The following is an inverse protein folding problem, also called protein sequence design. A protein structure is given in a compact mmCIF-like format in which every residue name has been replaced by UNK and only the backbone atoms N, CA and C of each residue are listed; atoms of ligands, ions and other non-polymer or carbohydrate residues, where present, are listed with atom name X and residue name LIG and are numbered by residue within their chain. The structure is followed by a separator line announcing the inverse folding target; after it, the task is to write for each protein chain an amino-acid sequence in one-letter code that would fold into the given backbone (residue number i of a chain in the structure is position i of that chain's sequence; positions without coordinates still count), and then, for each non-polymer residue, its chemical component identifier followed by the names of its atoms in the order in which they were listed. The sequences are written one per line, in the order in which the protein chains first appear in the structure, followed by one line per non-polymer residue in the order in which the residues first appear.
data_IF_551852464295
#
_entry.id   IF_551852464295
#
_cell.length_a   1.000
_cell.length_b   1.000
_cell.length_c   1.000
_cell.angle_alpha   90.00
_cell.angle_beta   90.00
_cell.angle_gamma   90.00
#
_symmetry.space_group_name_H-M   'P 1'
#
loop_
_entity.id
_entity.type
_entity.pdbx_description
1 polymer ?
#
# COMPACT_ATOMS: atom_id res chain seq x y z
N UNK A 1 -5.76 24.23 2.58
CA UNK A 1 -5.22 23.24 3.09
C UNK A 1 -6.37 21.77 2.22
N UNK A 2 -5.96 21.34 1.26
CA UNK A 2 -6.48 19.63 0.52
C UNK A 2 -6.14 18.56 1.51
N UNK A 3 -7.17 17.74 1.82
CA UNK A 3 -6.98 16.37 2.22
C UNK A 3 -7.49 15.27 1.43
N UNK A 4 -6.47 14.58 0.70
CA UNK A 4 -6.68 13.90 0.09
C UNK A 4 -7.05 12.13 0.19
N UNK A 5 -8.32 11.42 0.16
CA UNK A 5 -8.95 10.54 1.03
C UNK A 5 -10.12 9.62 0.07
N UNK A 6 -10.53 8.08 -0.34
CA UNK A 6 -11.39 7.92 -0.70
C UNK A 6 -12.84 9.13 -0.63
N UNK A 7 -13.87 8.61 -1.48
CA UNK A 7 -15.11 8.78 -1.49
C UNK A 7 -16.11 8.28 -0.45
N UNK A 8 -15.36 6.95 -0.13
CA UNK A 8 -15.89 6.11 0.99
C UNK A 8 -15.07 5.08 1.29
N UNK A 9 -14.59 4.71 2.76
CA UNK A 9 -14.50 3.44 3.56
C UNK A 9 -15.13 3.10 4.10
N UNK A 10 -15.12 1.53 3.52
CA UNK A 10 -16.02 0.40 4.07
C UNK A 10 -15.76 -1.31 4.39
N UNK A 11 -15.92 -1.03 5.66
CA UNK A 11 -14.70 -2.66 5.55
C UNK A 11 -16.13 -3.41 7.16
N UNK A 12 -16.19 -4.77 6.86
CA UNK A 12 -17.12 -5.58 7.12
C UNK A 12 -16.92 -7.21 7.10
N UNK A 13 -17.28 -7.88 7.32
CA UNK A 13 -17.95 -8.98 7.08
C UNK A 13 -18.21 -9.63 5.94
N UNK A 14 -18.03 -10.29 4.90
CA UNK A 14 -18.84 -10.46 3.43
C UNK A 14 -19.59 -9.00 2.92
N UNK A 15 -18.36 -8.06 2.85
CA UNK A 15 -18.64 -6.76 2.15
C UNK A 15 -18.77 -7.02 0.70
N UNK A 16 -18.46 -7.83 0.12
CA UNK A 16 -17.83 -8.13 -1.43
C UNK A 16 -19.39 -8.34 -2.13
N UNK A 17 -19.94 -9.52 -1.14
CA UNK A 17 -21.55 -9.50 -1.67
C UNK A 17 -22.46 -8.49 -1.92
N UNK A 18 -22.14 -7.21 -1.18
CA UNK A 18 -22.77 -6.62 -0.85
C UNK A 18 -22.66 -4.98 -1.93
N UNK A 19 -21.80 -4.81 -2.52
CA UNK A 19 -21.06 -3.95 -3.44
C UNK A 19 -21.89 -3.10 -3.81
N UNK A 20 -23.00 -3.62 -4.60
CA UNK A 20 -24.19 -2.91 -4.84
C UNK A 20 -24.99 -1.89 -3.77
N UNK A 21 -24.91 -2.42 -2.92
CA UNK A 21 -25.95 -1.83 -2.11
C UNK A 21 -24.98 -0.37 -1.16
N UNK A 22 -23.89 -0.43 -1.52
CA UNK A 22 -22.84 0.71 -0.87
C UNK A 22 -22.78 2.17 -2.16
N UNK A 23 -23.17 1.83 -3.15
CA UNK A 23 -23.29 3.02 -3.99
C UNK A 23 -24.39 2.91 -4.81
N UNK A 24 -25.12 4.02 -5.24
CA UNK A 24 -26.50 4.19 -5.73
C UNK A 24 -26.23 4.59 -7.58
N UNK A 25 -25.02 5.48 -7.54
CA UNK A 25 -24.48 5.41 -8.59
C UNK A 25 -24.27 4.33 -9.62
N UNK A 26 -24.01 3.40 -8.83
CA UNK A 26 -23.87 1.88 -9.85
C UNK A 26 -25.26 1.48 -10.48
N UNK A 27 -26.32 2.06 -10.55
CA UNK A 27 -27.52 2.19 -10.84
C UNK A 27 -27.66 3.33 -12.54
N UNK A 28 -26.77 4.10 -12.27
CA UNK A 28 -26.31 4.90 -13.36
C UNK A 28 -26.14 4.14 -14.93
N UNK A 29 -25.43 3.32 -15.05
CA UNK A 29 -25.20 2.61 -15.83
C UNK A 29 -24.27 1.13 -16.12
N UNK A 30 -23.62 0.91 -17.01
CA UNK A 30 -22.63 -0.36 -17.06
C UNK A 30 -21.48 -0.44 -15.76
N UNK A 31 -21.56 -1.14 -15.37
CA UNK A 31 -19.44 -1.59 -14.72
C UNK A 31 -19.21 -2.33 -15.01
N UNK A 32 -18.15 -2.29 -15.07
CA UNK A 32 -16.60 -3.14 -15.65
C UNK A 32 -16.32 -3.48 -14.65
N UNK A 33 -16.49 -5.01 -13.87
CA UNK A 33 -15.90 -5.52 -12.54
C UNK A 33 -14.30 -6.68 -13.33
N UNK A 34 -13.19 -5.50 -13.06
CA UNK A 34 -12.11 -6.46 -13.35
C UNK A 34 -11.12 -7.09 -11.94
N UNK A 35 -10.98 -8.13 -12.57
CA UNK A 35 -10.51 -9.07 -11.63
C UNK A 35 -9.20 -9.22 -11.66
N UNK A 36 -8.20 -10.18 -11.26
CA UNK A 36 -7.03 -10.55 -10.87
C UNK A 36 -7.43 -12.28 -11.44
N UNK A 37 -7.07 -13.01 -11.78
CA UNK A 37 -7.07 -14.39 -12.28
C UNK A 37 -7.54 -15.09 -10.87
N UNK A 38 -6.98 -14.98 -9.69
CA UNK A 38 -7.17 -16.49 -8.42
C UNK A 38 -8.70 -15.37 -7.89
N UNK A 39 -9.05 -14.27 -8.44
CA UNK A 39 -10.80 -13.24 -7.82
C UNK A 39 -11.18 -13.65 -8.62
N UNK A 40 -11.16 -14.03 -9.86
CA UNK A 40 -12.04 -14.02 -11.13
C UNK A 40 -12.17 -15.95 -10.45
N UNK A 41 -11.46 -16.85 -10.32
CA UNK A 41 -12.07 -17.98 -9.88
C UNK A 41 -12.52 -18.02 -8.80
N UNK A 42 -12.25 -17.52 -7.51
CA UNK A 42 -12.66 -17.77 -6.89
C UNK A 42 -14.38 -17.03 -6.31
N UNK A 43 -14.08 -15.52 -6.72
CA UNK A 43 -15.17 -14.13 -5.99
C UNK A 43 -16.05 -14.02 -7.35
N UNK A 44 -16.13 -14.24 -8.50
CA UNK A 44 -16.41 -14.16 -9.44
C UNK A 44 -18.32 -14.12 -9.39
N UNK A 45 -18.66 -15.33 -8.93
CA UNK A 45 -19.94 -15.61 -8.29
C UNK A 45 -20.78 -15.32 -7.68
N UNK A 46 -19.90 -15.27 -6.48
CA UNK A 46 -20.46 -14.01 -5.34
C UNK A 46 -20.81 -12.75 -5.95
N UNK A 47 -19.77 -12.14 -6.12
CA UNK A 47 -19.70 -10.96 -6.90
C UNK A 47 -21.07 -10.37 -7.96
N UNK A 48 -21.47 -11.70 -8.44
CA UNK A 48 -22.18 -11.79 -9.59
C UNK A 48 -23.44 -11.69 -9.11
N UNK A 49 -24.00 -12.46 -7.81
CA UNK A 49 -24.97 -12.50 -7.49
C UNK A 49 -25.38 -11.46 -6.76
N UNK A 50 -24.45 -10.67 -6.21
CA UNK A 50 -24.95 -9.70 -5.44
C UNK A 50 -25.42 -7.84 -6.46
N UNK A 51 -24.57 -8.02 -7.23
CA UNK A 51 -24.72 -7.37 -8.73
C UNK A 51 -26.56 -7.32 -8.75
N UNK A 52 -26.43 -8.64 -9.66
CA UNK A 52 -27.69 -9.38 -10.03
C UNK A 52 -29.16 -9.25 -9.14
N UNK A 53 -28.95 -9.58 -7.69
CA UNK A 53 -29.79 -8.79 -6.65
C UNK A 53 -30.51 -7.34 -6.51
N UNK A 54 -29.41 -6.72 -7.09
CA UNK A 54 -30.00 -4.95 -7.22
C UNK A 54 -29.87 -4.60 -8.61
N UNK A 55 -30.28 -5.30 -9.66
CA UNK A 55 -30.31 -5.44 -11.04
C UNK A 55 -29.48 -4.34 -12.03
N UNK A 56 -28.06 -4.02 -11.12
CA UNK A 56 -27.12 -4.02 -11.74
C UNK A 56 -26.24 -4.34 -12.99
N UNK A 57 -26.27 -3.56 -13.85
CA UNK A 57 -25.82 -4.13 -15.31
C UNK A 57 -24.19 -3.83 -15.13
N UNK A 58 -23.64 -5.36 -15.64
CA UNK A 58 -21.99 -5.41 -15.43
C UNK A 58 -21.57 -6.19 -16.60
N UNK A 59 -19.96 -6.23 -16.57
CA UNK A 59 -19.48 -7.41 -17.35
C UNK A 59 -17.89 -7.24 -16.60
N UNK A 60 -18.04 -8.52 -16.15
CA UNK A 60 -16.69 -9.34 -14.98
C UNK A 60 -15.36 -9.91 -16.81
N UNK A 61 -14.31 -9.35 -16.15
CA UNK A 61 -13.33 -9.41 -17.04
C UNK A 61 -12.48 -10.10 -15.75
N UNK A 62 -11.77 -11.24 -16.21
CA UNK A 62 -10.37 -11.57 -16.01
C UNK A 62 -9.06 -10.89 -16.54
N UNK A 63 -8.17 -10.42 -15.37
CA UNK A 63 -6.58 -10.02 -15.74
C UNK A 63 -5.92 -10.40 -14.89
N UNK A 64 -5.07 -10.84 -15.64
CA UNK A 64 -3.71 -11.33 -15.51
C UNK A 64 -2.28 -10.75 -16.09
N UNK A 65 -1.93 -9.36 -16.89
CA UNK A 65 -1.23 -8.39 -17.46
C UNK A 65 -0.26 -7.84 -16.58
N UNK A 66 0.54 -6.85 -17.06
CA UNK A 66 0.91 -5.83 -16.37
C UNK A 66 -0.20 -4.83 -16.51
N UNK A 67 0.12 -3.72 -14.92
CA UNK A 67 -0.78 -2.50 -15.52
C UNK A 67 0.23 -2.21 -16.47
N UNK A 68 0.04 -1.97 -17.61
CA UNK A 68 1.47 -0.97 -18.65
C UNK A 68 -0.05 0.05 -19.46
N UNK A 69 0.55 0.93 -19.93
CA UNK A 69 -0.35 1.80 -20.48
C UNK A 69 -1.08 1.02 -21.87
N UNK A 70 -0.45 -0.08 -22.90
CA UNK A 70 -0.74 -0.97 -23.72
C UNK A 70 -2.30 -1.30 -23.03
N UNK A 71 -2.42 -2.42 -22.07
CA UNK A 71 -3.36 -3.03 -21.17
C UNK A 71 -4.66 -1.92 -20.95
N UNK A 72 -3.85 -0.62 -20.12
CA UNK A 72 -4.95 0.20 -19.84
C UNK A 72 -5.83 0.41 -20.91
N UNK A 73 -5.04 0.68 -22.14
CA UNK A 73 -5.86 1.82 -23.54
C UNK A 73 -7.02 0.22 -24.00
N UNK A 74 -6.53 -0.88 -24.08
CA UNK A 74 -7.66 -1.93 -24.03
C UNK A 74 -8.65 -2.09 -23.41
N UNK A 75 -8.19 -1.84 -22.41
CA UNK A 75 -9.88 -2.29 -21.90
C UNK A 75 -10.49 -0.65 -21.51
N UNK A 76 -10.24 0.10 -21.58
CA UNK A 76 -10.60 1.77 -21.93
C UNK A 76 -11.45 1.78 -23.23
N UNK A 77 -10.82 1.32 -24.37
CA UNK A 77 -11.69 1.14 -25.56
C UNK A 77 -12.97 0.24 -25.73
N UNK A 78 -12.42 -0.96 -24.66
CA UNK A 78 -13.74 -1.70 -24.34
C UNK A 78 -15.07 -1.48 -23.69
N UNK A 79 -14.11 -0.65 -22.74
CA UNK A 79 -15.35 0.14 -21.85
C UNK A 79 -16.13 1.15 -22.46
N UNK A 80 -15.24 1.95 -23.41
CA UNK A 80 -16.16 3.06 -24.34
C UNK A 80 -17.53 2.35 -24.94
N UNK A 81 -16.52 1.25 -25.61
CA UNK A 81 -18.04 0.69 -26.57
C UNK A 81 -18.83 0.16 -25.74
N UNK A 82 -18.71 -0.40 -24.75
CA UNK A 82 -19.76 -1.26 -23.71
C UNK A 82 -20.84 -0.16 -22.75
N UNK A 83 -20.37 1.25 -23.20
CA UNK A 83 -20.92 2.26 -22.24
C UNK A 83 -20.65 2.32 -20.90
N UNK A 84 -19.42 1.24 -20.13
CA UNK A 84 -19.06 1.61 -19.00
C UNK A 84 -18.65 2.84 -18.02
N UNK A 85 -19.61 3.02 -16.97
CA UNK A 85 -19.61 4.27 -16.34
C UNK A 85 -18.83 4.21 -15.42
N UNK A 86 -18.48 2.96 -14.82
CA UNK A 86 -17.52 2.54 -13.65
C UNK A 86 -16.62 1.39 -13.36
N UNK A 87 -15.97 1.53 -12.99
CA UNK A 87 -14.69 0.19 -12.76
C UNK A 87 -14.36 -0.20 -10.94
N UNK A 88 -14.75 -1.17 -11.02
CA UNK A 88 -14.70 -2.07 -9.86
C UNK A 88 -13.53 -3.52 -10.22
N UNK A 89 -12.03 -2.52 -9.09
CA UNK A 89 -11.11 -3.60 -9.36
C UNK A 89 -11.28 -4.73 -7.80
N UNK A 90 -11.37 -5.49 -8.18
CA UNK A 90 -11.19 -6.65 -7.25
C UNK A 90 -9.81 -7.46 -6.81
N UNK A 91 -8.97 -7.62 -6.17
CA UNK A 91 -8.10 -8.19 -6.32
C UNK A 91 -6.51 -8.00 -5.13
N UNK A 92 -5.56 -8.44 -5.83
CA UNK A 92 -4.20 -8.15 -5.58
C UNK A 92 -3.83 -6.28 -5.69
N UNK A 93 -2.41 -5.49 -5.62
CA UNK A 93 -2.26 -4.75 -5.80
C UNK A 93 -2.03 -4.56 -7.66
N UNK A 94 -1.85 -5.25 -8.14
CA UNK A 94 -1.68 -4.85 -9.54
C UNK A 94 -3.18 -4.67 -10.03
N UNK A 95 -4.05 -5.87 -9.67
CA UNK A 95 -5.04 -5.56 -10.23
C UNK A 95 -6.26 -4.51 -9.66
N UNK A 96 -5.82 -3.99 -8.69
CA UNK A 96 -6.45 -2.31 -8.09
C UNK A 96 -5.85 -1.23 -8.85
N UNK A 97 -4.06 -1.66 -9.28
CA UNK A 97 -3.63 -0.23 -10.05
C UNK A 97 -4.07 -0.32 -11.28
N UNK A 98 -4.54 -0.70 -12.07
CA UNK A 98 -4.84 -1.29 -13.31
C UNK A 98 -5.96 -0.75 -13.27
N UNK A 99 -7.17 -0.96 -12.80
CA UNK A 99 -8.10 -0.79 -12.36
C UNK A 99 -8.42 0.85 -12.07
N UNK A 100 -7.87 1.22 -10.89
CA UNK A 100 -7.62 2.80 -10.70
C UNK A 100 -7.26 3.49 -12.03
N UNK A 101 -6.00 3.06 -12.59
CA UNK A 101 -5.61 3.83 -14.09
C UNK A 101 -6.68 3.78 -15.05
N UNK A 102 -7.49 2.61 -15.20
CA UNK A 102 -8.45 2.68 -16.20
C UNK A 102 -9.67 3.63 -15.86
N UNK A 103 -10.00 3.74 -15.00
CA UNK A 103 -11.04 4.70 -14.38
C UNK A 103 -10.50 6.23 -14.45
N UNK A 104 -9.34 6.30 -14.07
CA UNK A 104 -9.16 7.46 -14.15
C UNK A 104 -8.61 8.35 -15.97
N UNK A 105 -7.83 7.08 -16.45
CA UNK A 105 -8.24 8.09 -17.99
C UNK A 105 -9.15 7.42 -18.73
N UNK A 106 -9.48 6.57 -18.85
CA UNK A 106 -11.59 6.31 -19.10
C UNK A 106 -12.29 7.31 -18.72
N UNK A 107 -12.02 8.38 -17.88
CA UNK A 107 -13.10 9.29 -16.78
C UNK A 107 -14.30 8.74 -16.77
N UNK A 108 -14.39 7.34 -15.98
CA UNK A 108 -15.03 6.39 -15.36
C UNK A 108 -14.77 6.80 -13.89
N UNK A 109 -16.20 6.67 -12.76
CA UNK A 109 -16.19 6.49 -11.24
C UNK A 109 -15.14 4.98 -11.44
N UNK A 110 -14.72 5.06 -10.00
CA UNK A 110 -13.86 3.64 -10.05
C UNK A 110 -13.59 3.79 -8.10
N UNK A 111 -13.94 2.04 -7.90
CA UNK A 111 -14.46 1.55 -6.63
C UNK A 111 -13.37 0.49 -6.68
N UNK A 112 -12.38 0.36 -5.41
CA UNK A 112 -11.26 -0.93 -5.08
C UNK A 112 -11.88 -1.82 -4.18
N UNK A 113 -11.54 -2.99 -4.52
CA UNK A 113 -11.90 -4.23 -3.46
C UNK A 113 -10.47 -5.10 -3.43
N UNK A 114 -10.41 -4.77 -2.26
CA UNK A 114 -8.29 -5.41 -2.26
C UNK A 114 -9.14 -6.79 -1.42
N UNK A 115 -8.51 -7.66 -1.81
CA UNK A 115 -8.43 -9.28 -1.34
C UNK A 115 -7.60 -9.51 -0.52
N UNK A 116 -6.22 -8.63 -0.06
CA UNK A 116 -5.57 -8.84 0.88
C UNK A 116 -5.06 -7.10 1.68
N UNK A 117 -4.66 -7.50 2.63
CA UNK A 117 -3.64 -6.12 3.49
C UNK A 117 -3.05 -6.21 3.32
N UNK A 118 -2.09 -5.84 2.08
CA UNK A 118 -0.91 -6.07 1.96
C UNK A 118 -0.27 -4.76 1.43
N UNK A 119 -0.72 -3.43 1.49
CA UNK A 119 -0.20 -2.42 0.98
C UNK A 119 -1.31 -1.26 1.39
N UNK A 120 -0.43 -0.01 1.38
CA UNK A 120 -1.54 0.79 1.95
C UNK A 120 -2.67 1.86 0.39
N UNK A 121 -1.97 0.98 -1.11
CA UNK A 121 -2.27 1.20 -1.99
C UNK A 121 -3.90 1.73 -2.20
N UNK A 122 -4.39 0.64 -1.55
CA UNK A 122 -6.32 0.62 -2.23
C UNK A 122 -6.98 2.13 -2.09
N UNK A 123 -6.29 2.48 -1.32
CA UNK A 123 -7.20 3.81 -1.32
C UNK A 123 -6.34 4.75 -1.69
N UNK A 124 -5.39 5.17 -2.41
CA UNK A 124 -4.72 6.17 -2.83
C UNK A 124 -4.79 6.43 -4.09
N UNK A 125 -4.72 7.93 -4.42
CA UNK A 125 -4.40 8.05 -5.88
C UNK A 125 -2.96 7.86 -6.85
N UNK A 126 -2.76 6.88 -6.23
CA UNK A 126 -1.05 6.56 -7.06
C UNK A 126 -2.23 5.10 -7.76
N UNK A 127 -1.00 5.41 -9.23
CA UNK A 127 -1.15 3.73 -9.51
C UNK A 127 0.28 3.28 -10.00
N UNK A 128 0.81 2.51 -9.80
CA UNK A 128 2.38 1.84 -10.30
C UNK A 128 1.69 1.24 -12.13
N UNK A 129 2.89 2.22 -12.70
CA UNK A 129 3.18 2.08 -14.12
C UNK A 129 3.93 1.00 -14.22
N UNK A 130 4.02 0.10 -15.25
CA UNK A 130 4.82 -0.92 -15.52
C UNK A 130 5.31 -1.01 -16.96
N UNK A 131 6.88 -1.55 -17.32
CA UNK A 131 6.72 -1.77 -19.10
C UNK A 131 5.54 -3.37 -19.13
N UNK A 132 5.71 -3.66 -20.45
CA UNK A 132 4.55 -4.69 -20.76
C UNK A 132 5.52 -6.11 -20.20
N UNK A 133 6.99 -6.07 -20.29
CA UNK A 133 7.82 -7.30 -19.77
C UNK A 133 7.81 -7.03 -17.86
N UNK A 134 7.16 -6.54 -17.58
CA UNK A 134 6.74 -6.12 -15.83
C UNK A 134 7.84 -5.41 -15.46
N UNK A 135 9.03 -4.35 -15.85
CA UNK A 135 9.85 -3.70 -15.50
C UNK A 135 8.99 -2.57 -14.75
N UNK A 136 9.95 -1.94 -13.59
CA UNK A 136 8.73 -0.37 -13.36
C UNK A 136 9.46 0.29 -14.03
N UNK A 137 8.17 1.51 -14.31
CA UNK A 137 8.19 2.38 -14.96
C UNK A 137 8.08 3.70 -14.39
N UNK A 138 7.04 3.98 -13.78
CA UNK A 138 6.73 4.83 -12.92
C UNK A 138 5.42 5.07 -11.66
N UNK A 139 5.32 6.07 -11.27
CA UNK A 139 4.00 5.92 -10.07
C UNK A 139 3.56 7.15 -10.74
N UNK A 140 2.05 6.84 -10.78
CA UNK A 140 1.32 7.64 -11.49
C UNK A 140 0.45 8.72 -10.86
N UNK A 141 0.10 9.99 -10.54
CA UNK A 141 -0.84 10.49 -9.68
C UNK A 141 -2.08 10.54 -10.57
N UNK A 142 -2.97 9.90 -9.87
CA UNK A 142 -4.26 10.49 -10.49
C UNK A 142 -5.13 11.44 -9.85
N UNK A 143 -6.05 12.12 -10.66
CA UNK A 143 -6.49 13.33 -9.97
C UNK A 143 -7.42 13.02 -9.07
N UNK A 144 -8.37 12.15 -8.68
CA UNK A 144 -8.66 12.04 -7.20
C UNK A 144 -8.40 10.44 -6.31
N UNK A 145 -8.34 10.42 -5.34
CA UNK A 145 -8.78 8.72 -4.74
C UNK A 145 -10.26 8.01 -5.60
N UNK A 146 -9.58 6.54 -4.97
CA UNK A 146 -11.47 5.75 -5.69
C UNK A 146 -12.37 6.25 -4.54
N UNK A 147 -13.61 6.65 -5.86
CA UNK A 147 -14.71 6.86 -4.82
C UNK A 147 -15.49 5.88 -3.98
N UNK A 148 -14.81 4.94 -3.89
CA UNK A 148 -15.00 3.60 -2.72
C UNK A 148 -14.01 3.04 -2.50
N UNK A 149 -13.95 2.55 -1.34
CA UNK A 149 -12.88 0.84 -1.18
C UNK A 149 -13.52 0.36 -0.03
N UNK A 150 -14.02 -0.74 -0.99
CA UNK A 150 -14.40 -1.82 0.04
C UNK A 150 -14.39 -3.05 0.51
N UNK A 151 -13.26 -3.31 2.10
CA UNK A 151 -12.92 -4.51 2.47
C UNK A 151 -13.90 -5.93 2.79
N UNK A 152 -13.88 -6.66 2.72
CA UNK A 152 -13.75 -7.15 2.77
C UNK A 152 -13.34 -8.62 3.93
N UNK A 153 -13.63 -8.35 5.02
CA UNK A 153 -12.61 -9.04 6.43
C UNK A 153 -12.94 -10.99 6.60
N UNK A 154 -14.28 -11.06 6.01
CA UNK A 154 -14.03 -12.50 5.53
C UNK A 154 -12.44 -13.15 4.68
N UNK A 155 -12.61 -12.16 3.02
CA UNK A 155 -11.65 -12.52 2.41
C UNK A 155 -10.45 -12.36 2.48
N UNK A 156 -9.76 -11.40 3.64
CA UNK A 156 -8.64 -11.17 4.38
C UNK A 156 -8.53 -11.98 5.19
N UNK A 157 -9.43 -12.64 5.84
CA UNK A 157 -8.91 -13.42 6.84
C UNK A 157 -8.43 -14.81 6.40
N UNK A 158 -9.38 -15.19 5.47
CA UNK A 158 -8.72 -16.41 4.54
C UNK A 158 -7.78 -16.15 3.22
N UNK A 159 -6.92 -14.78 3.48
CA UNK A 159 -5.58 -14.78 2.63
C UNK A 159 -4.70 -15.27 3.09
N UNK A 160 -3.25 -15.62 2.60
CA UNK A 160 -2.18 -16.20 2.90
C UNK A 160 -1.73 -14.86 4.29
N UNK A 161 -1.38 -15.49 5.40
CA UNK A 161 -0.85 -14.00 6.39
C UNK A 161 0.34 -13.66 6.17
N UNK A 162 1.33 -14.42 5.04
CA UNK A 162 2.46 -12.97 4.68
C UNK A 162 1.82 -11.91 4.38
N UNK A 163 0.57 -11.87 3.58
CA UNK A 163 0.29 -11.31 2.52
C UNK A 163 -0.05 -9.67 4.19
N UNK A 164 -0.75 -10.39 5.30
CA UNK A 164 -1.04 -8.96 6.22
C UNK A 164 0.35 -8.89 6.63
N UNK A 165 0.95 -9.67 7.05
CA UNK A 165 2.64 -9.51 7.78
C UNK A 165 3.12 -8.38 6.50
N UNK A 166 3.23 -8.52 5.37
CA UNK A 166 3.37 -7.08 4.56
C UNK A 166 3.19 -5.80 5.00
N UNK A 167 1.55 -5.85 5.14
CA UNK A 167 0.67 -4.68 5.15
C UNK A 167 1.15 -3.95 6.83
N UNK A 168 1.58 -4.97 7.73
CA UNK A 168 1.87 -4.31 8.82
C UNK A 168 3.48 -3.49 8.69
N UNK A 169 4.04 -4.31 7.69
CA UNK A 169 5.45 -3.72 7.90
C UNK A 169 5.33 -2.46 6.72
N UNK A 170 4.41 -1.96 5.65
CA UNK A 170 4.44 -1.27 5.20
C UNK A 170 3.61 -0.16 5.71
N UNK A 171 2.52 -0.01 6.72
CA UNK A 171 1.32 0.74 7.91
C UNK A 171 2.47 1.00 8.77
N UNK A 172 3.41 0.45 9.48
CA UNK A 172 4.24 0.88 10.26
C UNK A 172 5.24 2.08 10.16
N UNK A 173 5.67 1.96 8.94
CA UNK A 173 6.77 3.66 7.91
C UNK A 173 6.03 4.40 8.44
N UNK A 174 4.17 4.57 7.84
CA UNK A 174 4.06 5.82 7.65
C UNK A 174 3.89 7.25 8.80
N UNK A 175 3.89 6.02 10.09
CA UNK A 175 4.33 7.34 11.19
C UNK A 175 5.05 8.09 11.02
N UNK A 176 6.79 7.39 11.19
CA UNK A 176 8.05 7.85 11.28
C UNK A 176 8.25 8.49 9.94
N UNK A 177 8.04 8.15 8.89
CA UNK A 177 8.02 9.19 7.27
C UNK A 177 7.22 10.15 7.33
N UNK A 178 6.06 10.16 7.87
CA UNK A 178 4.96 11.41 7.98
C UNK A 178 6.46 12.38 8.95
N UNK A 179 6.15 12.14 10.11
CA UNK A 179 7.30 13.03 11.16
C UNK A 179 8.02 13.26 10.49
N UNK A 180 9.02 12.60 9.97
CA UNK A 180 10.42 12.83 9.06
C UNK A 180 10.08 13.99 8.38
N UNK A 181 9.07 13.93 7.45
CA UNK A 181 8.75 14.55 6.39
C UNK A 181 8.50 16.03 7.50
N UNK A 182 7.57 16.47 8.30
CA UNK A 182 6.80 17.41 8.85
C UNK A 182 8.41 17.97 9.55
N UNK A 183 9.49 17.58 10.38
CA UNK A 183 10.40 17.91 10.92
C UNK A 183 11.37 18.62 9.85
N UNK A 184 11.43 17.64 8.59
CA UNK A 184 12.40 17.83 7.72
C UNK A 184 11.80 19.47 6.71
N UNK A 185 10.46 19.83 6.31
CA UNK A 185 9.72 20.96 5.72
C UNK A 185 9.71 22.24 6.69
N UNK A 186 9.69 21.80 7.99
CA UNK A 186 10.08 23.20 9.44
C UNK A 186 12.04 23.48 8.86
N UNK A 187 12.58 22.52 9.17
CA UNK A 187 13.64 22.36 8.81
C UNK A 187 14.20 23.91 7.45
N UNK A 188 13.14 23.09 6.42
CA UNK A 188 13.57 23.82 5.05
C UNK A 188 13.42 25.60 4.51
N UNK A 189 11.80 25.40 5.30
CA UNK A 189 10.71 26.23 5.05
C UNK A 189 10.42 27.08 6.46
N UNK A 190 10.49 27.00 7.55
CA UNK A 190 10.07 27.52 8.76
C UNK A 190 8.62 27.03 8.78
N UNK A 191 8.29 25.91 8.47
CA UNK A 191 6.52 25.88 8.14
C UNK A 191 6.48 24.19 7.46
N UNK A 192 5.21 23.95 7.85
CA UNK A 192 5.37 22.47 6.94
C UNK A 192 3.95 22.69 6.22
N UNK A 193 4.01 21.75 5.49
CA UNK A 193 2.31 21.65 4.64
C UNK A 193 1.56 20.46 4.41
N UNK A 194 2.45 19.61 5.54
CA UNK A 194 2.02 18.37 6.27
C UNK A 194 0.84 18.46 7.83
N UNK A 195 -0.72 18.10 7.08
CA UNK A 195 -1.47 18.44 7.50
C UNK A 195 -1.78 17.28 9.28
N UNK A 196 -2.45 18.41 10.32
CA UNK A 196 -2.92 17.76 11.27
C UNK A 196 -3.45 16.25 11.35
N UNK A 197 -4.50 16.12 10.90
CA UNK A 197 -5.13 14.99 9.90
C UNK A 197 -4.43 13.80 9.50
N UNK A 198 -3.10 14.21 8.84
CA UNK A 198 -2.09 13.32 8.53
C UNK A 198 -1.22 12.34 9.82
N UNK A 199 -0.86 13.59 10.33
CA UNK A 199 0.04 13.04 11.40
C UNK A 199 -0.72 12.42 12.76
N UNK A 200 -2.11 12.70 13.10
CA UNK A 200 -2.49 11.99 14.11
C UNK A 200 -3.29 10.54 13.10
N UNK A 201 -4.01 10.49 12.10
CA UNK A 201 -3.70 9.18 11.47
C UNK A 201 -2.95 8.27 11.49
N UNK A 202 -1.89 8.74 10.94
CA UNK A 202 0.01 8.02 10.97
C UNK A 202 0.19 7.75 12.50
N UNK A 203 0.20 8.46 13.55
CA UNK A 203 -0.09 7.83 14.85
C UNK A 203 -0.93 6.87 15.51
N UNK A 204 -2.02 7.07 15.08
CA UNK A 204 -3.00 5.85 15.38
C UNK A 204 -3.09 4.64 14.13
N UNK A 205 -2.26 4.67 13.37
CA UNK A 205 -2.18 3.26 12.34
C UNK A 205 -1.17 3.01 13.35
N UNK A 206 0.07 3.82 13.50
CA UNK A 206 1.33 2.90 14.31
C UNK A 206 0.92 2.63 15.44
N UNK A 207 -0.38 2.69 16.58
CA UNK A 207 -0.64 2.75 17.83
C UNK A 207 -1.33 1.62 17.58
N UNK A 208 -2.64 1.31 17.01
CA UNK A 208 -3.25 0.12 16.12
C UNK A 208 -2.83 -0.66 15.76
N UNK A 209 -1.71 -1.41 14.98
CA UNK A 209 -0.63 -1.88 14.31
C UNK A 209 0.51 -2.19 15.86
N UNK A 210 0.93 -1.57 16.30
CA UNK A 210 1.83 -1.86 17.72
C UNK A 210 0.46 -2.81 18.77
N UNK A 211 -0.48 -2.33 18.63
CA UNK A 211 -1.00 -2.91 19.90
C UNK A 211 -1.96 -4.38 19.76
N UNK A 212 -2.09 -4.69 17.94
CA UNK A 212 -3.01 -5.52 17.31
C UNK A 212 -2.39 -6.74 16.50
N UNK A 213 -1.24 -6.26 16.18
CA UNK A 213 -0.76 -6.80 14.98
C UNK A 213 -0.45 -8.63 15.24
N UNK A 214 0.27 -8.66 16.49
CA UNK A 214 0.39 -10.52 16.57
C UNK A 214 -1.24 -11.17 16.25
N UNK A 215 -1.91 -10.51 17.15
CA UNK A 215 -3.33 -11.10 17.62
C UNK A 215 -4.31 -11.04 16.04
N UNK A 216 -3.88 -10.09 15.00
CA UNK A 216 -4.36 -9.64 13.69
C UNK A 216 -3.60 -11.25 12.79
N UNK A 217 -2.45 -10.92 12.89
CA UNK A 217 -1.61 -12.48 11.98
C UNK A 217 -2.03 -13.94 12.46
N UNK A 218 -2.81 -14.25 13.62
CA UNK A 218 -2.92 -15.04 14.57
C UNK A 218 -4.44 -15.53 14.05
N UNK A 219 -5.20 -14.11 14.04
CA UNK A 219 -6.53 -14.95 13.40
C UNK A 219 -6.87 -15.09 11.97
N UNK A 220 -5.52 -14.44 11.55
CA UNK A 220 -5.15 -14.99 9.81
C UNK A 220 -5.04 -16.34 9.53
N UNK A 221 -4.05 -16.93 10.58
CA UNK A 221 -3.23 -18.33 10.28
C UNK A 221 -4.28 -19.04 10.70
N UNK A 222 -5.85 -18.64 11.57
CA UNK A 222 -7.09 -19.57 11.57
C UNK A 222 -8.07 -18.90 10.99
N UNK A 223 -8.05 -18.56 9.89
CA UNK A 223 -9.01 -18.13 9.38
C UNK A 223 -10.22 -17.24 10.17
N UNK A 224 -9.74 -16.82 11.33
CA UNK A 224 -11.08 -15.93 12.08
C UNK A 224 -11.27 -14.57 11.37
N UNK A 225 -12.25 -13.56 11.87
CA UNK A 225 -12.77 -12.79 11.62
C UNK A 225 -12.68 -11.79 13.09
N UNK A 226 -11.67 -11.29 13.64
CA UNK A 226 -12.17 -10.70 15.28
C UNK A 226 -11.63 -9.44 15.28
N UNK A 227 -11.34 -8.68 16.33
CA UNK A 227 -11.58 -7.33 16.29
C UNK A 227 -10.05 -6.67 15.99
N UNK A 228 -8.78 -7.43 16.80
CA UNK A 228 -7.66 -7.11 16.26
C UNK A 228 -6.97 -7.04 14.78
N UNK A 229 -8.05 -8.20 14.37
CA UNK A 229 -7.58 -8.54 12.38
C UNK A 229 -8.53 -6.74 11.89
N UNK A 230 -9.80 -6.69 12.44
CA UNK A 230 -10.42 -5.70 11.54
C UNK A 230 -10.10 -4.35 11.93
N UNK A 231 -9.07 -4.12 13.16
CA UNK A 231 -8.37 -2.65 13.65
C UNK A 231 -6.97 -2.90 12.97
N UNK A 232 -6.24 -3.55 12.69
CA UNK A 232 -5.24 -4.03 11.90
C UNK A 232 -5.13 -3.83 10.09
N UNK A 233 -6.26 -4.00 9.36
CA UNK A 233 -7.12 -3.62 8.04
C UNK A 233 -7.33 -2.41 7.91
N UNK A 234 -7.91 -1.61 8.72
CA UNK A 234 -8.15 -0.26 8.75
C UNK A 234 -7.17 0.49 8.79
N UNK A 235 -6.19 0.11 9.69
CA UNK A 235 -5.08 0.61 9.82
C UNK A 235 -4.09 1.02 8.50
N UNK A 236 -3.65 -0.75 8.56
CA UNK A 236 -3.29 -0.93 6.90
C UNK A 236 -3.51 0.15 5.53
N UNK A 237 -4.83 -0.20 5.41
CA UNK A 237 -5.84 0.07 4.06
C UNK A 237 -6.34 1.73 4.36
N UNK A 238 -7.07 1.80 4.96
CA UNK A 238 -7.02 3.52 5.40
C UNK A 238 -6.16 4.24 5.98
N UNK A 239 -5.96 4.07 7.45
CA UNK A 239 -5.26 5.17 8.36
C UNK A 239 -3.56 5.41 7.61
N UNK A 240 -2.74 4.14 7.24
CA UNK A 240 -2.03 4.38 6.36
C UNK A 240 -2.03 5.08 5.18
N UNK A 241 -2.87 4.94 4.26
CA UNK A 241 -2.42 5.63 3.05
C UNK A 241 -3.09 7.11 3.34
N UNK A 242 -4.46 7.39 4.25
CA UNK A 242 -4.33 8.82 4.10
C UNK A 242 -3.34 9.50 4.93
N UNK A 243 -2.95 9.05 6.10
CA UNK A 243 -1.17 9.14 6.49
C UNK A 243 -0.34 9.36 5.91
N UNK A 244 0.22 8.93 4.92
CA UNK A 244 1.05 8.93 3.82
C UNK A 244 1.02 9.72 2.45
N UNK A 245 -0.24 10.30 2.01
CA UNK A 245 -0.90 10.58 0.91
C UNK A 245 -0.33 12.06 1.33
N UNK A 246 -1.47 12.23 2.76
CA UNK A 246 -1.24 13.92 3.08
C UNK A 246 0.15 13.90 4.18
N UNK A 247 0.93 12.86 4.44
CA UNK A 247 1.81 13.30 5.01
C UNK A 247 3.34 13.60 4.14
N UNK A 248 4.41 12.22 4.40
CA UNK A 248 5.69 12.00 3.77
C UNK A 248 5.64 10.79 3.25
N UNK A 249 6.50 10.68 2.52
CA UNK A 249 7.35 9.26 2.44
C UNK A 249 8.58 9.85 2.68
N UNK A 250 9.66 9.13 3.34
CA UNK A 250 11.24 9.67 3.86
C UNK A 250 11.98 7.81 3.49
N UNK A 251 13.04 8.01 4.35
CA UNK A 251 14.06 6.83 4.08
C UNK A 251 13.87 5.72 4.06
N UNK A 252 12.84 5.34 4.86
CA UNK A 252 12.25 3.60 4.92
C UNK A 252 11.77 3.47 3.08
N UNK A 253 10.97 4.50 2.55
CA UNK A 253 10.67 3.89 1.20
C UNK A 253 11.58 3.87 0.33
N UNK A 254 12.40 5.21 0.65
CA UNK A 254 14.04 5.08 -0.45
C UNK A 254 14.78 3.92 -0.25
N UNK A 255 14.79 2.90 0.81
CA UNK A 255 15.73 1.99 0.81
C UNK A 255 14.70 1.28 0.06
N UNK A 256 13.60 1.06 0.06
CA UNK A 256 12.50 -0.23 -0.53
C UNK A 256 12.53 0.33 -1.83
N UNK A 257 12.57 1.18 -2.05
CA UNK A 257 12.99 1.64 -3.99
C UNK A 257 14.23 1.35 -4.16
N UNK A 258 14.82 1.21 -3.31
CA UNK A 258 16.19 0.89 -3.92
C UNK A 258 16.69 -0.57 -3.84
N UNK A 259 16.21 -1.33 -3.06
CA UNK A 259 16.26 -2.76 -3.12
C UNK A 259 15.17 -3.36 -4.21
N UNK A 260 14.29 -3.09 -4.61
CA UNK A 260 13.14 -3.12 -5.89
C UNK A 260 13.94 -3.09 -7.24
N UNK A 261 15.24 -2.21 -7.15
CA UNK A 261 15.44 -2.14 -8.25
C UNK A 261 16.62 -3.23 -8.44
N UNK A 262 16.84 -4.00 -7.72
CA UNK A 262 17.68 -5.70 -7.59
C UNK A 262 17.41 -6.84 -7.64
N UNK A 263 17.16 -7.29 -8.83
CA UNK A 263 16.59 -8.31 -9.16
C UNK A 263 16.53 -9.49 -7.41
N UNK A 264 17.46 -9.57 -6.95
CA UNK A 264 17.62 -11.04 -5.76
C UNK A 264 16.89 -10.56 -4.77
N UNK A 265 15.60 -9.12 -5.04
CA UNK A 265 15.41 -9.20 -4.04
C UNK A 265 13.79 -9.07 -4.21
N UNK A 266 13.45 -9.29 -5.52
CA UNK A 266 12.35 -10.17 -6.29
C UNK A 266 11.20 -10.67 -4.98
N UNK A 267 12.09 -11.36 -4.44
CA UNK A 267 10.91 -12.78 -3.60
C UNK A 267 10.59 -11.57 -2.24
N UNK A 268 11.36 -10.62 -1.73
CA UNK A 268 10.47 -9.97 -0.69
C UNK A 268 9.26 -9.05 -1.34
N UNK A 269 8.28 -9.18 -0.71
CA UNK A 269 7.06 -7.83 -0.86
C UNK A 269 7.35 -6.70 -0.45
N UNK A 270 6.68 -5.84 -0.87
CA UNK A 270 6.94 -4.07 -0.48
C UNK A 270 6.58 -3.89 0.49
N UNK A 271 6.19 -4.42 1.94
CA UNK A 271 6.28 -4.38 3.28
C UNK A 271 7.33 -5.00 3.93
N UNK A 272 7.60 -6.22 3.21
CA UNK A 272 9.03 -6.41 3.85
C UNK A 272 10.32 -5.49 3.59
N UNK A 273 10.35 -5.26 2.43
CA UNK A 273 11.41 -4.36 2.20
C UNK A 273 11.19 -3.03 2.72
N UNK A 274 9.64 -2.46 3.34
CA UNK A 274 9.69 -1.28 4.04
C UNK A 274 9.67 -1.51 5.54
N UNK A 275 9.57 -2.98 5.78
CA UNK A 275 9.66 -3.24 7.41
C UNK A 275 11.35 -2.44 7.84
N UNK A 276 12.11 -3.09 6.91
CA UNK A 276 13.54 -3.32 7.17
C UNK A 276 14.08 -1.67 6.99
N UNK A 277 13.37 -0.79 5.82
CA UNK A 277 13.88 0.57 5.87
C UNK A 277 13.65 1.17 6.89
N UNK A 278 12.26 0.80 7.49
CA UNK A 278 11.86 1.44 8.72
C UNK A 278 12.77 1.35 9.70
N UNK A 279 13.38 0.22 10.16
CA UNK A 279 14.45 0.01 11.29
C UNK A 279 16.04 0.80 10.99
N UNK A 280 16.16 0.80 9.51
CA UNK A 280 17.25 1.71 9.03
C UNK A 280 16.99 3.20 9.12
N UNK A 281 15.30 3.97 8.68
CA UNK A 281 15.51 5.40 9.74
C UNK A 281 14.94 5.30 10.84
N UNK A 282 14.86 4.45 11.96
CA UNK A 282 14.84 4.99 12.63
C UNK A 282 16.06 5.05 13.36
N UNK A 283 17.60 4.53 13.42
CA UNK A 283 18.40 4.18 13.17
C UNK A 283 19.18 5.62 12.80
N UNK A 284 19.40 5.78 11.34
CA UNK A 284 19.83 6.76 10.81
C UNK A 284 18.98 8.35 11.36
N UNK A 285 17.91 8.31 12.07
CA UNK A 285 17.53 9.62 12.88
C UNK A 285 17.63 9.46 13.95
N UNK A 286 18.44 8.57 14.46
CA UNK A 286 19.15 8.33 16.20
C UNK A 286 17.61 8.29 17.00
N UNK A 287 16.80 7.52 16.62
CA UNK A 287 15.61 7.66 17.47
C UNK A 287 15.90 6.73 18.93
N UNK A 288 14.88 7.15 20.04
CA UNK A 288 14.95 6.51 21.09
C UNK A 288 15.26 4.45 21.09
N UNK A 289 16.31 4.09 21.73
CA UNK A 289 16.35 2.49 21.60
C UNK A 289 15.78 2.10 21.74
N UNK A 290 14.19 2.35 22.96
CA UNK A 290 13.30 1.53 23.46
C UNK A 290 12.38 1.59 22.59
N UNK A 291 12.13 2.59 21.82
CA UNK A 291 11.27 2.68 20.38
C UNK A 291 11.37 1.52 19.35
N UNK A 292 13.13 1.67 18.59
CA UNK A 292 13.59 0.92 18.00
C UNK A 292 13.45 -0.54 18.15
N UNK A 293 13.67 -0.92 19.94
CA UNK A 293 13.61 -2.13 19.95
C UNK A 293 12.41 -3.02 20.27
N UNK A 294 11.12 -1.73 20.48
CA UNK A 294 9.48 -2.20 20.36
C UNK A 294 9.20 -2.16 18.85
N UNK A 295 9.72 -1.57 18.10
CA UNK A 295 9.17 -2.01 16.11
C UNK A 295 9.85 -3.39 15.87
N UNK A 296 11.29 -3.79 16.39
CA UNK A 296 12.20 -4.86 16.28
C UNK A 296 11.09 -5.92 16.92
N UNK A 297 10.92 -6.04 18.17
CA UNK A 297 10.28 -6.66 18.49
C UNK A 297 9.01 -7.75 18.19
N UNK A 298 8.03 -6.38 17.71
CA UNK A 298 7.07 -6.66 16.88
C UNK A 298 7.06 -7.74 15.38
N UNK A 299 8.23 -6.93 14.69
CA UNK A 299 8.46 -7.86 13.72
C UNK A 299 9.12 -9.03 13.58
N UNK A 300 10.39 -9.14 14.65
CA UNK A 300 10.64 -10.45 14.93
C UNK A 300 9.42 -11.41 15.40
N UNK A 301 8.50 -10.88 15.96
CA UNK A 301 7.08 -11.88 16.53
C UNK A 301 6.25 -12.69 15.17
N UNK A 302 6.34 -11.34 14.47
CA UNK A 302 5.76 -11.60 12.97
C UNK A 302 6.40 -11.95 11.72
N UNK A 303 7.63 -12.49 11.86
CA UNK A 303 8.67 -12.95 11.19
C UNK A 303 8.87 -11.65 9.76
N UNK A 304 8.98 -10.73 10.04
CA UNK A 304 9.48 -9.67 9.22
C UNK A 304 11.11 -9.09 9.48
N UNK A 305 11.46 -8.82 7.91
CA UNK A 305 12.87 -8.98 8.46
C UNK A 305 13.37 -7.43 9.06
N UNK A 306 14.45 -7.24 9.63
CA UNK A 306 14.57 -6.03 10.45
C UNK A 306 16.21 -5.68 10.51
N UNK A 307 16.62 -6.57 9.84
CA UNK A 307 18.17 -6.29 9.46
C UNK A 307 18.92 -7.04 8.26
N UNK A 308 19.90 -6.79 8.10
CA UNK A 308 20.67 -6.67 6.82
C UNK A 308 20.58 -7.79 6.29
N UNK A 309 20.88 -9.06 7.23
CA UNK A 309 21.29 -10.26 7.04
C UNK A 309 19.72 -11.31 6.89
N UNK A 310 19.29 -10.90 7.42
CA UNK A 310 17.37 -11.09 6.99
C UNK A 310 17.41 -10.62 5.30
N UNK A 311 17.50 -9.42 5.14
CA UNK A 311 17.30 -9.35 3.61
C UNK A 311 18.13 -9.82 2.62
N UNK A 312 19.49 -10.29 3.13
CA UNK A 312 20.79 -10.56 2.43
C UNK A 312 21.16 -9.66 2.05
N UNK A 313 21.58 -8.58 2.45
CA UNK A 313 22.72 -7.60 2.61
C UNK A 313 24.19 -8.02 2.30
N UNK A 314 24.89 -9.05 1.47
CA UNK A 314 26.51 -9.67 2.18
C UNK A 314 27.60 -8.53 1.77
N UNK A 315 27.66 -8.16 0.83
CA UNK A 315 28.50 -7.27 0.63
C UNK A 315 28.79 -5.29 0.48
N UNK A 316 29.89 -5.04 0.29
CA UNK A 316 29.97 -3.78 0.29
C UNK A 316 29.58 -2.62 -0.66
N UNK A 317 29.77 -2.88 -1.79
CA UNK A 317 29.45 -3.04 -3.03
C UNK A 317 28.21 -2.50 -3.21
N UNK A 318 27.25 -3.76 -3.18
CA UNK A 318 25.64 -3.96 -3.36
C UNK A 318 25.15 -3.21 -1.83
N UNK A 319 25.73 -3.00 -0.78
CA UNK A 319 25.48 -2.01 0.35
C UNK A 319 25.49 -0.60 0.00
N UNK A 320 26.30 0.18 -1.13
CA UNK A 320 26.74 1.19 -1.65
C UNK A 320 26.19 1.34 -2.49
N UNK A 321 25.61 0.29 -3.41
CA UNK A 321 24.50 0.68 -4.74
C UNK A 321 23.20 0.86 -3.88
N UNK A 322 22.60 0.26 -2.72
CA UNK A 322 21.46 0.57 -2.21
C UNK A 322 21.24 1.76 -1.45
N UNK A 323 23.02 2.52 -1.05
CA UNK A 323 22.27 3.44 -0.14
C UNK A 323 22.90 5.20 -0.90
N UNK A 324 23.55 4.75 -2.07
CA UNK A 324 23.30 5.78 -4.03
C UNK A 324 22.58 6.30 -4.02
N UNK A 325 21.71 4.64 -4.11
CA UNK A 325 20.08 5.07 -5.01
C UNK A 325 19.06 5.87 -3.90
N UNK A 326 19.15 5.00 -2.76
CA UNK A 326 18.26 6.06 -1.66
C UNK A 326 18.21 6.95 -1.92
N UNK A 327 19.89 7.86 -2.19
CA UNK A 327 19.85 9.25 -1.96
C UNK A 327 19.98 10.06 -3.58
N UNK A 328 19.46 9.44 -4.16
CA UNK A 328 18.64 9.94 -5.46
C UNK A 328 18.19 11.40 -5.00
N UNK A 329 18.07 12.40 -6.44
CA UNK A 329 17.31 13.20 -6.26
C UNK A 329 15.92 12.85 -5.95
N UNK A 330 14.97 12.55 -7.11
CA UNK A 330 13.68 11.96 -6.31
C UNK A 330 13.51 10.75 -5.22
N UNK A 331 14.63 10.66 -4.62
CA UNK A 331 14.09 9.82 -3.63
C UNK A 331 13.31 10.63 -2.21
N UNK A 332 12.21 9.68 -1.46
CA UNK A 332 11.56 10.16 -0.70
C UNK A 332 12.90 11.13 0.43
N UNK A 333 13.67 9.81 1.01
CA UNK A 333 14.73 10.41 1.99
C UNK A 333 15.18 11.97 2.02
N UNK A 334 14.56 12.98 0.87
CA UNK A 334 15.40 14.28 0.41
C UNK A 334 14.38 14.89 1.41
N UNK A 335 13.12 14.65 1.40
CA UNK A 335 12.38 15.40 2.32
C UNK A 335 11.98 15.48 3.76
N UNK A 336 13.05 14.08 4.33
CA UNK A 336 13.63 14.56 5.62
C UNK A 336 14.81 16.07 5.84
N UNK A 337 14.80 16.15 7.28
CA UNK A 337 16.00 17.03 7.37
C UNK A 337 17.30 16.38 6.51
N UNK A 338 18.00 17.59 5.77
CA UNK A 338 18.99 17.67 4.96
C UNK A 338 20.13 16.56 5.52
N UNK A 339 20.10 16.52 6.79
CA UNK A 339 21.86 16.11 7.79
C UNK A 339 21.25 14.31 7.56
N UNK A 340 20.18 13.86 6.89
CA UNK A 340 20.02 12.54 6.55
C UNK A 340 20.05 12.38 5.78
N UNK A 341 20.04 12.88 4.45
CA UNK A 341 20.29 12.47 2.69
C UNK A 341 21.53 12.62 2.29
N UNK A 342 22.14 11.37 3.00
CA UNK A 342 23.40 11.17 2.56
C UNK A 342 24.12 9.64 2.60
N UNK A 343 24.51 8.91 1.82
CA UNK A 343 24.53 7.74 1.25
C UNK A 343 25.88 7.13 2.22
N UNK A 344 26.54 7.97 2.98
CA UNK A 344 27.50 7.22 3.98
C UNK A 344 26.72 7.20 5.18
N UNK A 345 25.75 8.04 5.81
CA UNK A 345 25.17 7.83 6.85
C UNK A 345 23.76 6.35 6.31
N UNK A 346 23.05 6.38 5.56
CA UNK A 346 22.60 5.83 5.17
C UNK A 346 23.14 3.97 5.01
N UNK A 347 23.92 3.85 4.25
CA UNK A 347 25.13 3.07 4.30
C UNK A 347 25.92 2.76 6.13
N UNK A 348 25.91 3.25 7.10
CA UNK A 348 26.22 3.39 8.46
C UNK A 348 24.92 2.84 9.01
N UNK A 349 23.77 3.42 9.18
CA UNK A 349 22.69 3.42 9.05
C UNK A 349 22.02 1.45 8.82
N UNK A 350 22.62 1.10 8.20
CA UNK A 350 22.18 -0.29 7.26
C UNK A 350 23.28 -0.85 7.53
N UNK A 351 24.14 -1.02 7.86
CA UNK A 351 25.06 -1.76 8.77
C UNK A 351 25.23 -1.63 10.33
N UNK A 352 24.72 -1.07 10.71
CA UNK A 352 24.28 -1.06 12.31
C UNK A 352 22.94 -2.09 12.73
N UNK A 353 22.19 -2.00 11.76
CA UNK A 353 21.37 -3.52 11.65
C UNK A 353 21.57 -4.72 12.17
N UNK A 354 23.21 -4.70 11.95
CA UNK A 354 23.66 -6.22 12.28
C UNK A 354 23.85 -6.82 13.57
N UNK A 355 23.68 -5.43 14.36
CA UNK A 355 23.72 -5.55 15.74
C UNK A 355 22.49 -5.74 16.54
N UNK A 356 21.17 -5.36 16.02
CA UNK A 356 20.47 -5.59 16.35
C UNK A 356 19.50 -6.88 16.98
#
# INVERSE_FOLDING_TARGET
MKINMPGCYIQEKGAMSKIASYFNFLEDGKVLILMDGFSYMHFKDKVSEGLKKHNISYIIESFTGECCMENIKNIICKSQSNNIKCVIGIGGGKALDIAKAVGHFGNMKYIMVPTAASTDGPCSRISVLYESDGTFKEYINLDNNPHGVIVDTEVIANAPAKLLKAGIGDGISTYFETEAGYEGDIEKFGSSSISLTARTLSKECFDAIIENAYSAVNAVENNEVNESLEKVIEAIIYLSCVGFENGSLAAAHSIANSLSTISKYNNFMHGEKVAFGTIVQLILENKDAHLIDKVKELYKKIDLPYNMKQIGIEDEEELYQIAKRACEKDQPINRMKKIFAHEDKVKSAIKFTENL
#
